data_IF_525371422804
#
_entry.id   IF_525371422804
#
_cell.length_a   1.000
_cell.length_b   1.000
_cell.length_c   1.000
_cell.angle_alpha   90.00
_cell.angle_beta   90.00
_cell.angle_gamma   90.00
#
_symmetry.space_group_name_H-M   'P 1'
#
loop_
_entity.id
_entity.type
_entity.pdbx_description
1 polymer ?
#
# COMPACT_ATOMS: atom_id res chain seq x y z
N UNK A 1 9.97 13.56 -22.41
CA UNK A 1 9.31 12.49 -21.91
C UNK A 1 8.47 13.61 -20.94
N UNK A 2 7.39 13.55 -20.57
CA UNK A 2 6.29 13.63 -19.40
C UNK A 2 7.14 13.48 -18.20
N UNK A 3 7.53 14.48 -17.10
CA UNK A 3 7.55 14.39 -16.10
C UNK A 3 7.04 13.03 -15.48
N UNK A 4 6.83 11.81 -14.53
CA UNK A 4 5.81 11.02 -14.06
C UNK A 4 5.34 11.35 -13.12
N UNK A 5 6.44 12.20 -12.19
CA UNK A 5 5.76 13.16 -10.88
C UNK A 5 5.26 14.28 -11.31
N UNK A 6 4.91 15.26 -11.99
CA UNK A 6 3.95 16.04 -12.30
C UNK A 6 2.49 15.84 -12.72
N UNK A 7 1.97 16.49 -11.85
CA UNK A 7 0.58 16.74 -12.17
C UNK A 7 -0.05 17.49 -12.98
N UNK A 8 -0.79 17.87 -13.48
CA UNK A 8 -1.08 19.27 -14.45
C UNK A 8 -3.08 19.51 -13.78
N UNK A 9 -3.05 20.69 -13.06
CA UNK A 9 -4.46 20.59 -12.33
C UNK A 9 -5.22 22.00 -12.72
N UNK A 10 -5.87 21.90 -12.96
CA UNK A 10 -7.06 23.26 -12.75
C UNK A 10 -7.88 23.61 -11.39
N UNK A 11 -7.52 24.78 -11.22
CA UNK A 11 -8.43 25.17 -9.91
C UNK A 11 -10.56 25.26 -10.22
N UNK A 12 -10.79 24.55 -8.82
CA UNK A 12 -12.06 24.61 -9.29
C UNK A 12 -12.79 25.10 -8.05
N UNK A 13 -13.89 25.91 -8.86
CA UNK A 13 -14.80 26.78 -7.49
C UNK A 13 -15.96 26.15 -7.33
N UNK A 14 -16.35 25.28 -8.01
CA UNK A 14 -17.57 24.47 -7.68
C UNK A 14 -17.81 23.52 -6.55
N UNK A 15 -18.06 23.12 -6.01
CA UNK A 15 -18.72 22.16 -4.90
C UNK A 15 -19.74 21.52 -5.15
N UNK A 16 -19.81 20.61 -4.11
CA UNK A 16 -21.21 19.78 -3.70
C UNK A 16 -20.84 18.36 -4.45
N UNK A 17 -21.94 17.50 -4.23
CA UNK A 17 -22.49 16.45 -5.18
C UNK A 17 -22.75 16.24 -6.76
N UNK A 18 -23.57 17.18 -7.28
CA UNK A 18 -23.68 17.45 -8.41
C UNK A 18 -22.63 17.93 -9.65
N UNK A 19 -21.93 18.75 -8.76
CA UNK A 19 -20.33 19.56 -9.30
C UNK A 19 -19.38 18.46 -9.42
N UNK A 20 -18.97 17.33 -8.32
CA UNK A 20 -18.37 16.10 -8.76
C UNK A 20 -19.47 15.33 -9.78
N UNK A 21 -19.89 14.73 -9.79
CA UNK A 21 -20.51 14.14 -10.93
C UNK A 21 -20.32 14.74 -12.13
N UNK A 22 -20.44 16.10 -11.99
CA UNK A 22 -20.33 16.74 -13.86
C UNK A 22 -18.99 16.40 -14.13
N UNK A 23 -18.22 16.50 -12.80
CA UNK A 23 -16.89 16.48 -13.39
C UNK A 23 -15.87 15.01 -13.85
N UNK A 24 -16.50 14.10 -12.75
CA UNK A 24 -16.71 12.68 -13.77
C UNK A 24 -16.80 11.96 -14.76
N UNK A 25 -17.90 12.93 -15.11
CA UNK A 25 -18.52 12.72 -16.42
C UNK A 25 -18.05 13.06 -17.82
N UNK A 26 -17.42 14.14 -17.10
CA UNK A 26 -16.36 15.04 -18.18
C UNK A 26 -14.87 13.95 -18.47
N UNK A 27 -14.95 12.81 -18.41
CA UNK A 27 -13.64 12.35 -17.97
C UNK A 27 -12.36 12.75 -17.10
N UNK A 28 -12.98 13.49 -15.48
CA UNK A 28 -11.76 14.30 -15.37
C UNK A 28 -12.13 13.66 -13.39
N UNK A 29 -11.18 13.74 -12.83
CA UNK A 29 -10.82 13.53 -11.48
C UNK A 29 -10.81 14.85 -10.33
N UNK A 30 -11.83 14.86 -9.66
CA UNK A 30 -12.08 15.64 -8.43
C UNK A 30 -10.93 15.50 -7.57
N UNK A 31 -10.45 16.53 -7.26
CA UNK A 31 -9.04 16.04 -6.32
C UNK A 31 -9.09 17.52 -5.11
N UNK A 32 -8.46 17.51 -3.88
CA UNK A 32 -8.12 18.58 -3.09
C UNK A 32 -6.79 18.77 -2.52
N UNK A 33 -6.01 19.41 -2.77
CA UNK A 33 -4.63 19.63 -1.95
C UNK A 33 -5.19 20.63 -0.78
N UNK A 34 -4.70 19.97 0.55
CA UNK A 34 -4.08 20.44 1.69
C UNK A 34 -3.37 20.33 2.60
N UNK A 35 -2.97 21.39 3.73
CA UNK A 35 -2.07 21.16 4.35
C UNK A 35 -0.96 22.09 4.42
N UNK A 36 0.39 22.54 4.93
CA UNK A 36 0.90 23.83 5.13
C UNK A 36 0.27 25.00 5.54
N UNK A 37 0.69 26.33 5.23
CA UNK A 37 0.37 27.64 5.34
C UNK A 37 -0.63 27.97 4.85
N UNK A 38 -1.27 27.26 3.42
CA UNK A 38 -2.23 27.73 2.70
C UNK A 38 -3.63 27.10 2.75
N UNK A 39 -4.95 27.51 2.06
CA UNK A 39 -5.84 27.04 2.20
C UNK A 39 -6.24 25.57 1.74
N UNK A 40 -6.77 25.08 2.18
CA UNK A 40 -7.32 24.02 1.27
C UNK A 40 -8.14 24.46 -0.26
N UNK A 41 -8.17 23.54 -1.26
CA UNK A 41 -7.68 23.87 -2.55
C UNK A 41 -8.36 22.94 -3.65
N UNK A 42 -9.71 22.75 -3.88
CA UNK A 42 -9.95 22.25 -4.72
C UNK A 42 -10.00 22.13 -5.99
N UNK A 43 -9.16 20.57 -6.96
CA UNK A 43 -9.04 21.03 -8.03
C UNK A 43 -9.28 19.71 -9.28
N UNK A 44 -9.16 19.68 -9.85
CA UNK A 44 -9.84 18.81 -10.65
C UNK A 44 -8.44 18.71 -12.01
N UNK A 45 -8.30 17.18 -12.04
CA UNK A 45 -7.24 16.52 -12.86
C UNK A 45 -8.04 15.59 -13.83
N UNK A 46 -7.17 15.54 -15.25
CA UNK A 46 -7.34 14.61 -16.30
C UNK A 46 -7.01 13.08 -15.78
N UNK A 47 -8.48 12.53 -15.79
CA UNK A 47 -8.40 10.81 -15.43
C UNK A 47 -7.50 10.45 -16.25
N UNK A 48 -7.11 10.65 -17.55
CA UNK A 48 -5.99 9.72 -18.08
C UNK A 48 -4.89 9.69 -17.82
N UNK A 49 -4.49 11.04 -17.95
CA UNK A 49 -2.74 11.14 -17.12
C UNK A 49 -3.01 10.36 -15.56
N UNK A 50 -3.85 11.08 -14.51
CA UNK A 50 -3.98 10.36 -13.24
C UNK A 50 -3.74 8.83 -13.93
N UNK A 51 -4.34 8.18 -14.26
CA UNK A 51 -3.99 6.80 -14.70
C UNK A 51 -2.65 5.92 -14.96
N UNK A 52 -2.13 6.75 -15.99
CA UNK A 52 -0.60 7.08 -16.56
C UNK A 52 0.07 7.13 -15.66
N UNK A 53 -0.03 7.68 -14.53
CA UNK A 53 0.77 8.42 -13.21
C UNK A 53 0.37 7.64 -12.34
N UNK A 54 -0.20 6.47 -12.03
CA UNK A 54 -0.88 5.78 -11.20
C UNK A 54 -0.28 3.76 -11.45
N UNK A 55 0.27 4.12 -12.63
CA UNK A 55 0.25 2.68 -13.05
C UNK A 55 2.21 2.69 -12.66
N UNK A 56 2.97 3.50 -12.33
CA UNK A 56 4.05 3.55 -11.27
C UNK A 56 3.76 4.06 -9.45
N UNK A 57 4.30 2.51 -9.28
CA UNK A 57 4.21 2.86 -7.60
C UNK A 57 4.64 3.70 -7.12
N UNK A 58 6.07 3.86 -7.61
CA UNK A 58 6.44 5.49 -6.85
C UNK A 58 5.93 6.59 -6.76
N UNK A 59 4.78 6.93 -7.52
CA UNK A 59 4.22 7.96 -6.94
C UNK A 59 3.14 7.99 -5.83
N UNK A 60 2.71 6.68 -4.58
CA UNK A 60 1.95 7.04 -4.05
C UNK A 60 3.18 7.00 -2.59
N UNK A 61 4.49 6.89 -2.95
CA UNK A 61 5.13 6.90 -2.01
C UNK A 61 6.04 8.18 -2.28
N UNK A 62 6.31 8.90 -3.55
CA UNK A 62 6.98 10.10 -3.76
C UNK A 62 6.75 11.36 -4.03
N UNK A 63 7.63 12.48 -3.31
CA UNK A 63 7.08 13.98 -3.54
C UNK A 63 6.68 14.36 -5.31
N UNK A 64 5.36 14.85 -5.22
CA UNK A 64 4.65 15.22 -6.55
C UNK A 64 4.84 16.81 -6.33
N UNK A 65 5.10 17.05 -8.08
CA UNK A 65 5.22 18.33 -8.33
C UNK A 65 3.53 18.67 -8.98
N UNK A 66 2.42 19.42 -8.07
CA UNK A 66 1.32 19.66 -8.90
C UNK A 66 1.40 20.89 -9.35
N UNK A 67 1.13 20.76 -10.76
CA UNK A 67 0.89 22.41 -11.30
C UNK A 67 -0.39 23.00 -11.88
N UNK A 68 -0.84 23.90 -10.70
CA UNK A 68 -2.51 24.31 -10.42
C UNK A 68 -2.74 25.74 -11.42
N UNK A 69 -3.27 26.32 -11.96
CA UNK A 69 -2.87 27.12 -13.13
C UNK A 69 -1.45 28.06 -13.51
N UNK A 70 -0.75 27.29 -13.48
CA UNK A 70 0.54 27.31 -13.97
C UNK A 70 1.62 27.89 -12.58
N UNK A 71 1.06 27.36 -11.67
CA UNK A 71 1.89 27.99 -10.15
C UNK A 71 2.06 26.00 -9.74
N UNK A 72 3.72 25.91 -9.65
CA UNK A 72 4.13 24.53 -9.36
C UNK A 72 3.60 24.61 -7.26
N UNK A 73 3.52 23.44 -6.83
CA UNK A 73 3.24 23.16 -5.45
C UNK A 73 3.54 22.14 -5.61
N UNK A 74 4.72 21.37 -4.06
CA UNK A 74 5.56 20.20 -3.71
C UNK A 74 3.88 19.82 -3.40
N UNK A 75 3.57 18.57 -3.71
CA UNK A 75 2.62 17.43 -2.80
C UNK A 75 3.34 16.13 -2.85
N UNK A 76 2.22 15.67 -2.09
CA UNK A 76 2.69 13.99 -1.46
C UNK A 76 0.87 13.08 -2.01
N UNK A 77 0.82 11.98 -2.60
CA UNK A 77 -0.23 11.72 -2.43
C UNK A 77 -1.06 10.73 -1.36
N UNK A 78 -1.64 11.73 -0.50
CA UNK A 78 -2.47 11.21 0.89
C UNK A 78 -3.42 9.52 0.62
N UNK A 79 -4.43 10.00 -0.32
CA UNK A 79 -5.58 9.41 -0.48
C UNK A 79 -6.00 8.97 -1.64
N UNK A 80 -6.34 7.73 -2.26
CA UNK A 80 -7.24 7.28 -3.59
C UNK A 80 -8.32 6.76 -3.34
N UNK A 81 -9.20 7.29 -3.69
CA UNK A 81 -10.35 6.51 -3.57
C UNK A 81 -11.19 6.27 -5.13
N UNK A 82 -11.26 5.01 -5.39
CA UNK A 82 -11.34 4.02 -6.43
C UNK A 82 -12.74 3.57 -6.33
N UNK A 83 -13.22 3.17 -7.73
CA UNK A 83 -14.19 2.31 -8.06
C UNK A 83 -14.21 1.35 -8.09
N UNK A 84 -15.11 0.42 -7.20
CA UNK A 84 -15.35 -0.80 -6.62
C UNK A 84 -15.22 -1.84 -7.89
N UNK A 85 -15.96 -1.61 -8.78
CA UNK A 85 -16.15 -2.49 -9.95
C UNK A 85 -15.46 -2.18 -11.37
N UNK A 86 -14.64 -1.00 -11.56
CA UNK A 86 -14.56 -0.02 -12.37
C UNK A 86 -12.70 0.72 -12.46
N UNK A 87 -12.08 0.43 -13.47
CA UNK A 87 -11.02 1.20 -13.29
C UNK A 87 -11.37 2.47 -13.47
N UNK A 88 -11.52 3.72 -12.73
CA UNK A 88 -11.75 4.80 -12.52
C UNK A 88 -11.54 5.40 -11.30
N UNK A 89 -10.77 6.33 -11.23
CA UNK A 89 -10.33 7.03 -9.93
C UNK A 89 -11.82 8.12 -9.57
N UNK A 90 -12.26 8.07 -8.42
CA UNK A 90 -13.11 8.69 -8.05
C UNK A 90 -12.73 9.87 -7.23
N UNK A 91 -11.64 10.38 -6.32
CA UNK A 91 -11.36 11.17 -5.58
C UNK A 91 -9.91 11.14 -5.70
N UNK A 92 -9.13 12.19 -5.22
CA UNK A 92 -7.43 12.42 -4.87
C UNK A 92 -7.59 13.06 -3.84
N UNK A 93 -6.88 13.18 -3.09
CA UNK A 93 -6.21 13.90 -1.61
C UNK A 93 -4.80 14.32 -1.80
N UNK A 94 -4.32 15.26 -2.09
CA UNK A 94 -3.00 15.46 -1.75
C UNK A 94 -2.81 16.26 -0.58
N UNK A 95 -1.68 16.35 0.20
CA UNK A 95 -1.28 16.96 1.32
C UNK A 95 0.22 17.78 0.70
N UNK A 96 0.19 19.40 0.77
CA UNK A 96 1.68 19.94 0.67
C UNK A 96 2.39 19.58 1.51
N UNK A 97 3.61 19.44 0.62
CA UNK A 97 4.64 18.91 1.93
C UNK A 97 5.80 20.40 2.44
N UNK A 98 5.79 20.47 3.66
CA UNK A 98 6.98 21.23 4.06
C UNK A 98 8.14 20.12 4.54
N UNK A 99 9.20 21.06 4.65
CA UNK A 99 10.12 20.59 4.72
C UNK A 99 10.93 20.82 6.37
N UNK A 100 10.19 21.03 7.19
CA UNK A 100 10.23 20.61 8.31
C UNK A 100 9.20 19.83 9.59
N UNK A 101 8.48 19.96 8.48
CA UNK A 101 6.99 19.06 8.91
C UNK A 101 7.61 17.05 8.66
N UNK A 102 7.30 16.39 9.72
CA UNK A 102 7.42 15.18 9.49
C UNK A 102 5.66 14.58 8.65
N UNK A 103 5.84 13.91 7.86
CA UNK A 103 4.67 13.62 6.56
C UNK A 103 4.06 11.69 6.83
N UNK A 104 2.84 11.65 7.23
CA UNK A 104 2.47 10.23 7.03
C UNK A 104 2.15 9.66 5.87
N UNK A 105 2.86 8.30 5.19
CA UNK A 105 2.50 8.22 3.91
C UNK A 105 2.06 6.56 4.19
N UNK A 106 1.59 6.03 2.90
CA UNK A 106 1.72 4.81 2.57
C UNK A 106 2.74 4.47 1.80
N UNK A 107 3.54 3.49 2.11
CA UNK A 107 4.76 3.16 1.29
C UNK A 107 4.99 1.94 1.26
N UNK A 108 4.85 1.15 -0.53
CA UNK A 108 4.42 -0.03 -0.49
C UNK A 108 5.73 -1.39 -0.13
N UNK A 109 5.18 -2.23 0.08
CA UNK A 109 6.30 -3.15 0.80
C UNK A 109 6.82 -4.10 -1.03
N UNK A 110 7.62 -4.40 -1.25
CA UNK A 110 8.54 -4.87 -2.28
C UNK A 110 9.01 -6.63 -1.40
N UNK A 111 7.96 -7.65 -1.77
CA UNK A 111 8.48 -9.18 -0.72
C UNK A 111 9.34 -9.76 -1.80
N UNK A 112 10.53 -9.99 -1.34
CA UNK A 112 12.06 -10.37 -2.03
C UNK A 112 11.96 -11.75 -1.74
N UNK A 113 12.52 -12.80 -2.43
CA UNK A 113 12.75 -14.34 -1.98
C UNK A 113 11.74 -15.00 -1.88
N UNK A 114 10.49 -15.29 -2.44
CA UNK A 114 9.46 -15.18 -2.44
C UNK A 114 9.58 -17.05 -3.19
N UNK A 115 9.93 -17.61 -4.23
CA UNK A 115 10.65 -18.73 -5.09
C UNK A 115 11.33 -19.25 -4.33
N UNK A 116 12.73 -19.09 -3.39
CA UNK A 116 13.19 -19.33 -2.31
C UNK A 116 12.72 -19.86 -1.25
N UNK A 117 11.73 -19.41 -0.63
CA UNK A 117 11.28 -19.58 0.80
C UNK A 117 11.17 -21.23 0.82
N UNK A 118 11.78 -21.45 2.08
CA UNK A 118 11.54 -22.67 2.31
C UNK A 118 9.92 -23.44 2.68
N UNK A 119 9.29 -22.26 2.93
CA UNK A 119 8.14 -23.20 3.36
C UNK A 119 6.92 -22.90 2.11
N UNK A 120 7.44 -22.15 0.89
CA UNK A 120 6.98 -22.25 -0.18
C UNK A 120 7.54 -23.77 -0.85
N UNK A 121 8.51 -23.89 -0.74
CA UNK A 121 9.32 -25.41 -1.73
C UNK A 121 8.70 -26.79 -0.84
N UNK A 122 7.99 -26.09 0.58
CA UNK A 122 7.43 -27.29 1.13
C UNK A 122 5.81 -27.69 1.03
N UNK A 123 5.34 -26.78 -0.46
CA UNK A 123 4.25 -26.88 -1.12
C UNK A 123 3.25 -25.63 0.35
N UNK A 124 3.84 -25.02 1.00
CA UNK A 124 3.43 -23.73 1.36
C UNK A 124 2.54 -22.44 0.33
N UNK A 125 1.63 -22.04 0.83
CA UNK A 125 1.15 -20.60 0.05
C UNK A 125 1.36 -19.59 0.57
N UNK A 126 2.33 -18.53 0.71
CA UNK A 126 2.66 -17.11 0.77
C UNK A 126 1.34 -16.06 0.57
N UNK A 127 0.81 -15.87 1.89
CA UNK A 127 -0.58 -14.56 1.63
C UNK A 127 -0.08 -13.74 2.53
N UNK A 128 -0.32 -12.67 1.61
CA UNK A 128 0.32 -11.12 2.00
C UNK A 128 -0.89 -10.43 2.82
N UNK A 129 -0.79 -10.24 4.21
CA UNK A 129 -1.97 -9.34 4.39
C UNK A 129 -1.48 -8.07 4.85
N UNK A 130 -0.41 -7.39 4.40
CA UNK A 130 -0.45 -5.97 4.04
C UNK A 130 0.22 -6.19 2.83
N UNK A 131 0.12 -4.69 1.53
CA UNK A 131 0.79 -4.54 0.93
C UNK A 131 1.60 -3.36 1.09
N UNK A 132 0.86 -2.03 2.03
CA UNK A 132 1.46 -1.01 1.96
C UNK A 132 1.79 -1.10 3.64
N UNK A 133 2.50 0.34 4.01
CA UNK A 133 2.54 0.20 5.66
C UNK A 133 2.54 2.07 5.99
N UNK A 134 1.76 2.55 6.94
CA UNK A 134 1.80 3.91 6.92
C UNK A 134 3.31 4.49 7.42
N UNK A 135 3.86 4.96 7.37
CA UNK A 135 5.44 5.41 7.56
C UNK A 135 5.04 6.69 7.97
N UNK A 136 5.82 7.30 9.25
CA UNK A 136 6.29 8.88 9.22
C UNK A 136 7.57 9.00 9.32
N UNK A 137 7.87 9.95 8.37
CA UNK A 137 9.08 10.37 8.30
C UNK A 137 9.39 11.91 7.84
N UNK A 138 10.34 12.32 7.82
CA UNK A 138 10.55 13.88 7.17
C UNK A 138 10.62 13.45 5.47
N UNK A 139 10.34 14.62 4.87
CA UNK A 139 10.16 14.77 3.19
C UNK A 139 11.79 14.09 2.44
N UNK A 140 12.82 14.14 3.10
CA UNK A 140 14.37 14.12 2.96
C UNK A 140 14.63 12.59 2.79
N UNK A 141 14.11 12.24 3.94
CA UNK A 141 14.12 11.07 3.91
C UNK A 141 12.90 9.55 3.81
N UNK A 142 11.98 9.81 2.85
CA UNK A 142 11.11 9.27 2.31
C UNK A 142 11.43 8.34 1.53
N UNK A 143 11.14 6.43 1.75
CA UNK A 143 11.58 5.79 0.86
C UNK A 143 10.60 5.37 -0.09
N UNK A 144 10.90 4.89 -1.43
CA UNK A 144 10.04 4.49 -2.31
C UNK A 144 9.23 3.40 -1.98
N UNK A 145 9.94 2.55 -1.78
CA UNK A 145 9.22 1.19 -0.95
C UNK A 145 10.18 0.67 -0.46
N UNK A 146 9.93 -0.44 0.68
CA UNK A 146 10.46 -1.55 1.86
C UNK A 146 10.27 -2.66 1.56
N UNK A 147 11.77 -3.00 1.40
CA UNK A 147 12.14 -4.46 1.32
C UNK A 147 11.70 -5.54 2.19
N UNK A 148 11.16 -6.71 2.30
CA UNK A 148 10.41 -7.75 2.98
C UNK A 148 10.96 -8.92 2.34
N UNK A 149 12.18 -9.72 3.20
CA UNK A 149 12.81 -10.74 3.08
C UNK A 149 11.92 -12.06 3.32
N UNK A 150 11.74 -12.78 2.38
CA UNK A 150 10.69 -14.25 3.02
C UNK A 150 11.58 -15.19 3.09
N UNK A 151 12.83 -15.26 2.84
CA UNK A 151 13.64 -16.57 2.36
C UNK A 151 13.61 -17.52 3.57
N UNK A 152 13.83 -17.31 4.49
CA UNK A 152 13.91 -17.63 6.05
C UNK A 152 12.90 -18.21 6.70
N UNK A 153 11.02 -18.16 6.05
CA UNK A 153 9.85 -18.60 6.47
C UNK A 153 9.63 -19.96 6.01
N UNK A 154 9.36 -20.75 7.08
CA UNK A 154 8.53 -22.12 6.98
C UNK A 154 7.34 -22.03 7.22
N UNK A 155 6.62 -23.38 7.21
CA UNK A 155 5.25 -23.46 7.08
C UNK A 155 4.34 -23.30 8.47
N UNK A 156 3.70 -21.93 8.54
CA UNK A 156 2.69 -22.06 9.80
C UNK A 156 3.79 -20.64 10.27
N UNK A 157 4.94 -19.93 9.70
CA UNK A 157 5.39 -18.55 10.17
C UNK A 157 5.04 -17.70 9.66
N UNK A 158 5.05 -16.61 9.98
CA UNK A 158 4.50 -15.12 9.94
C UNK A 158 5.82 -13.75 10.21
N UNK A 159 5.83 -12.82 9.24
CA UNK A 159 6.59 -11.53 9.60
C UNK A 159 5.53 -10.91 10.09
N UNK A 160 5.98 -9.88 10.80
CA UNK A 160 4.99 -9.34 11.82
C UNK A 160 6.07 -7.37 11.43
N UNK A 161 5.12 -6.31 11.33
CA UNK A 161 5.49 -5.38 11.32
C UNK A 161 6.99 -4.63 11.89
N UNK A 162 7.62 -5.36 13.03
CA UNK A 162 8.37 -4.91 14.10
C UNK A 162 9.89 -5.73 13.07
N UNK A 163 9.37 -6.66 12.51
CA UNK A 163 10.24 -7.80 11.75
C UNK A 163 11.09 -7.20 10.54
N UNK A 164 10.56 -5.67 10.22
CA UNK A 164 10.84 -4.83 8.86
C UNK A 164 11.95 -4.17 8.92
N UNK A 165 12.82 -3.96 8.11
CA UNK A 165 14.42 -3.58 8.00
C UNK A 165 13.72 -1.88 7.54
N UNK A 166 14.17 -0.84 8.62
CA UNK A 166 13.71 0.54 8.31
C UNK A 166 14.94 1.42 8.18
N UNK A 167 14.88 2.01 7.49
CA UNK A 167 15.92 2.92 6.81
C UNK A 167 15.78 4.13 7.96
N UNK A 168 16.78 4.91 7.95
CA UNK A 168 17.13 5.95 9.44
C UNK A 168 16.72 7.18 8.92
N UNK A 169 15.50 7.41 10.36
CA UNK A 169 14.54 8.19 9.85
C UNK A 169 13.23 8.52 9.83
N UNK A 170 12.59 7.15 9.22
CA UNK A 170 11.65 6.49 9.21
C UNK A 170 10.75 5.23 10.29
N UNK A 171 10.09 5.96 10.40
CA UNK A 171 9.23 5.25 11.61
C UNK A 171 7.50 4.42 11.55
N UNK A 172 7.35 3.27 12.31
CA UNK A 172 5.85 3.20 11.90
C UNK A 172 4.91 3.76 13.14
N UNK A 173 4.02 4.88 13.02
CA UNK A 173 3.46 5.07 13.66
C UNK A 173 2.59 4.46 14.96
N UNK A 174 2.03 3.45 13.94
CA UNK A 174 1.23 1.80 14.82
C UNK A 174 2.32 1.00 16.29
N UNK A 175 3.17 1.12 15.47
CA UNK A 175 4.26 0.68 16.82
C UNK A 175 5.10 1.24 17.45
N UNK A 176 4.64 2.90 17.09
CA UNK A 176 4.95 3.61 18.53
C UNK A 176 3.74 4.00 19.01
N UNK A 177 2.51 3.56 18.73
CA UNK A 177 1.45 3.94 20.00
C UNK A 177 1.19 2.80 21.31
N UNK A 178 2.64 1.98 21.14
CA UNK A 178 2.41 0.94 22.58
C UNK A 178 0.74 -0.03 22.10
N UNK A 179 1.08 -1.31 22.65
CA UNK A 179 0.50 -2.09 22.83
C UNK A 179 0.20 -3.26 21.78
N UNK A 180 -0.94 -4.14 21.70
CA UNK A 180 -0.75 -5.72 20.97
C UNK A 180 -1.10 -5.35 19.38
N UNK A 181 -0.39 -4.14 18.76
CA UNK A 181 -0.60 -3.62 17.30
C UNK A 181 0.06 -4.21 16.24
N UNK A 182 1.45 -5.27 16.66
CA UNK A 182 2.51 -5.91 15.79
C UNK A 182 1.37 -6.53 14.50
N UNK A 183 0.78 -6.33 13.65
CA UNK A 183 -0.12 -6.73 12.93
C UNK A 183 1.16 -7.65 11.33
N UNK A 184 0.38 -8.81 11.12
CA UNK A 184 0.94 -9.78 10.34
C UNK A 184 1.14 -8.83 8.93
N UNK A 185 2.29 -9.19 8.75
CA UNK A 185 2.64 -8.35 7.08
C UNK A 185 2.38 -9.93 6.43
N UNK A 186 2.98 -10.65 6.46
CA UNK A 186 2.91 -12.00 5.15
C UNK A 186 3.14 -12.64 6.43
N UNK A 187 2.74 -14.57 5.52
CA UNK A 187 2.38 -15.23 6.69
C UNK A 187 2.72 -16.70 5.39
N UNK A 188 2.87 -17.76 6.00
CA UNK A 188 3.18 -18.87 5.01
C UNK A 188 2.15 -20.12 5.57
N UNK A 189 0.85 -19.65 4.61
CA UNK A 189 0.00 -21.29 4.95
C UNK A 189 0.07 -22.48 4.51
N UNK A 190 -0.25 -23.67 5.42
CA UNK A 190 -0.49 -25.02 4.74
C UNK A 190 -1.06 -25.07 3.54
N UNK A 191 -1.34 -25.69 2.68
CA UNK A 191 -1.91 -25.95 1.69
C UNK A 191 -2.69 -27.23 2.26
N UNK A 192 -4.27 -27.24 1.34
CA UNK A 192 -5.11 -28.48 1.89
C UNK A 192 -4.63 -29.81 1.51
N UNK A 193 -4.21 -29.97 0.60
CA UNK A 193 -3.41 -31.18 0.06
C UNK A 193 -2.09 -31.27 0.93
N UNK A 194 -1.74 -30.53 1.62
CA UNK A 194 -0.70 -30.73 2.31
C UNK A 194 -1.22 -31.55 3.89
N UNK A 195 -2.43 -31.31 4.13
CA UNK A 195 -3.12 -31.83 5.14
C UNK A 195 -3.74 -33.03 5.27
N UNK A 196 -4.42 -33.10 3.87
CA UNK A 196 -4.95 -34.81 3.50
C UNK A 196 -3.95 -36.37 3.41
N UNK A 197 -2.44 -35.71 3.27
CA UNK A 197 -1.42 -36.66 3.57
C UNK A 197 -0.98 -37.08 5.30
N UNK A 198 -1.19 -36.35 5.85
CA UNK A 198 -1.16 -36.17 6.75
C UNK A 198 -2.35 -36.82 7.81
N UNK A 199 -3.34 -36.65 7.83
CA UNK A 199 -4.39 -37.30 7.95
C UNK A 199 -4.59 -38.72 7.72
N UNK A 200 -4.26 -39.02 6.42
CA UNK A 200 -4.22 -40.74 5.95
C UNK A 200 -3.19 -41.12 6.51
N UNK A 201 -2.21 -40.88 6.75
CA UNK A 201 -0.80 -41.48 7.91
C UNK A 201 -1.84 -41.86 9.43
N UNK A 202 -2.33 -41.36 10.10
CA UNK A 202 -3.04 -41.18 11.46
C UNK A 202 -4.02 -42.08 11.75
N UNK A 203 -4.88 -42.62 10.23
CA UNK A 203 -6.00 -43.51 10.46
C UNK A 203 -5.84 -45.26 9.99
N UNK A 204 -4.40 -45.07 9.70
CA UNK A 204 -3.64 -46.60 9.32
C UNK A 204 -3.18 -47.22 10.62
N UNK A 205 -2.46 -46.19 11.17
CA UNK A 205 -2.28 -47.30 12.61
C UNK A 205 -3.07 -47.31 13.92
N UNK A 206 -4.55 -46.85 13.74
CA UNK A 206 -5.11 -47.16 14.69
C UNK A 206 -6.35 -48.52 14.06
N UNK A 207 -5.81 -49.28 13.38
CA UNK A 207 -6.55 -50.42 12.64
C UNK A 207 -6.68 -51.63 12.84
N UNK A 208 -5.34 -51.73 13.18
CA UNK A 208 -4.24 -53.03 13.44
C UNK A 208 -4.08 -53.71 15.23
N UNK A 209 -4.81 -53.23 16.22
CA UNK A 209 -4.90 -53.21 17.38
C UNK A 209 -6.06 -54.10 17.78
N UNK A 210 -6.87 -54.44 17.24
CA UNK A 210 -8.52 -54.80 17.56
C UNK A 210 -8.72 -55.95 17.08
N UNK A 211 -7.53 -57.11 16.31
CA UNK A 211 -7.95 -57.79 15.96
C UNK A 211 -7.28 -59.30 16.56
N UNK A 212 -6.80 -59.45 17.95
CA UNK A 212 -6.56 -60.71 18.75
C UNK A 212 -6.84 -60.69 20.37
N UNK A 213 -8.26 -60.77 20.28
CA UNK A 213 -8.92 -61.78 21.72
C UNK A 213 -10.34 -62.52 21.42
#
# INVERSE_FOLDING_TARGET
>A
MANIFEFVAEKRDLSGKSAAKAVRRNGNVPAVVYGGSAAPQSIVLSHNEVIKHLEHEAVYSHILDLTIDGKTEKAILKDIQRHPAKPIVMHMDFVRVDKKHALKVHVPLHFINEDICVGVKMGGVITHAMVDIEVSCLPAVLPEYLEVDLAALDIGDSIHLSNIVLPKGVQIPVLAQGGNHDHTVAQVMKTKAVSEDEDEVEVADDAESDAEE
#
